data_IF_534937960142
#
_entry.id   IF_534937960142
#
_cell.length_a   1.000
_cell.length_b   1.000
_cell.length_c   1.000
_cell.angle_alpha   90.00
_cell.angle_beta   90.00
_cell.angle_gamma   90.00
#
_symmetry.space_group_name_H-M   'P 1'
#
loop_
_entity.id
_entity.type
_entity.pdbx_description
1 polymer ?
#
# COMPACT_ATOMS: atom_id res chain seq x y z
N UNK A 1 -0.84 -8.88 22.58
CA UNK A 1 0.68 -8.11 22.65
C UNK A 1 0.16 -7.23 21.18
N UNK A 2 0.94 -6.44 21.20
CA UNK A 2 0.37 -4.73 20.26
C UNK A 2 1.12 -5.31 18.56
N UNK A 3 0.14 -5.26 17.94
CA UNK A 3 0.59 -5.41 16.68
C UNK A 3 0.87 -3.96 15.72
N UNK A 4 1.44 -4.16 14.38
CA UNK A 4 2.15 -2.91 14.08
C UNK A 4 1.65 -3.42 12.20
N UNK A 5 0.86 -2.28 11.78
CA UNK A 5 0.56 -2.58 10.52
C UNK A 5 0.90 -0.88 9.49
N UNK A 6 2.05 -1.74 8.98
CA UNK A 6 2.79 -0.29 8.46
C UNK A 6 1.92 0.21 6.75
N UNK A 7 1.92 1.87 7.29
CA UNK A 7 1.11 2.50 5.87
C UNK A 7 2.24 3.23 5.01
N UNK A 8 2.28 2.62 3.68
CA UNK A 8 2.74 2.67 2.62
C UNK A 8 2.57 3.41 1.64
N UNK A 9 1.88 4.31 1.82
CA UNK A 9 1.10 5.30 1.11
C UNK A 9 2.10 6.96 0.66
N UNK A 10 3.01 6.94 1.30
CA UNK A 10 3.50 7.74 1.31
C UNK A 10 5.48 7.48 0.35
N UNK A 11 5.36 6.32 0.37
CA UNK A 11 6.38 5.60 -0.42
C UNK A 11 5.59 5.66 -2.56
N UNK A 12 4.12 5.75 -2.35
CA UNK A 12 3.76 6.20 -3.26
C UNK A 12 3.44 7.48 -3.91
N UNK A 13 3.55 8.53 -3.49
CA UNK A 13 3.75 9.84 -2.95
C UNK A 13 4.93 9.92 -3.99
N UNK A 14 5.89 9.39 -3.46
CA UNK A 14 7.42 9.73 -3.84
C UNK A 14 7.48 9.10 -5.47
N UNK A 15 7.54 8.04 -5.51
CA UNK A 15 7.36 7.99 -6.95
C UNK A 15 6.39 8.26 -7.64
N UNK A 16 5.17 8.57 -7.43
CA UNK A 16 4.34 9.75 -8.53
C UNK A 16 4.74 10.51 -8.83
N UNK A 17 5.60 11.58 -7.68
CA UNK A 17 6.33 12.60 -8.20
C UNK A 17 7.19 12.96 -9.13
N UNK A 18 7.97 12.03 -9.74
CA UNK A 18 8.64 11.37 -10.41
C UNK A 18 8.90 10.95 -11.68
N UNK A 19 7.84 10.47 -11.75
CA UNK A 19 7.05 9.68 -13.36
C UNK A 19 8.19 8.36 -13.22
N UNK A 20 8.49 7.73 -12.34
CA UNK A 20 9.15 6.70 -12.41
C UNK A 20 8.96 5.53 -11.31
N UNK A 21 9.21 4.07 -11.26
CA UNK A 21 9.11 3.48 -10.07
C UNK A 21 10.21 3.04 -9.21
N UNK A 22 10.58 4.04 -9.22
CA UNK A 22 11.81 4.27 -7.86
C UNK A 22 10.98 5.37 -6.89
N UNK A 23 10.80 5.03 -5.56
CA UNK A 23 10.57 3.64 -4.67
C UNK A 23 9.75 3.28 -5.22
N UNK A 24 9.90 1.57 -5.47
CA UNK A 24 8.95 0.39 -5.39
C UNK A 24 7.83 0.39 -4.47
N UNK A 25 6.81 0.08 -5.02
CA UNK A 25 5.65 0.06 -3.59
C UNK A 25 5.53 -1.24 -3.65
N UNK A 26 5.61 -2.57 -3.96
CA UNK A 26 5.56 -3.76 -3.86
C UNK A 26 6.84 -4.12 -3.30
N UNK A 27 8.04 -3.92 -3.47
CA UNK A 27 9.38 -3.80 -2.95
C UNK A 27 8.96 -3.50 -1.69
N UNK A 28 8.87 -2.55 -1.11
CA UNK A 28 8.74 -1.75 0.23
C UNK A 28 7.71 -2.29 0.68
N UNK A 29 6.80 -3.35 0.27
CA UNK A 29 6.16 -4.10 0.91
C UNK A 29 6.33 -5.57 1.83
N UNK A 30 7.19 -6.03 0.32
CA UNK A 30 8.44 -7.32 0.98
C UNK A 30 9.03 -6.92 2.20
N UNK A 31 9.64 -5.26 2.02
CA UNK A 31 10.44 -5.03 3.12
C UNK A 31 10.00 -4.90 4.51
N UNK A 32 8.53 -4.63 4.83
CA UNK A 32 8.52 -3.95 5.84
C UNK A 32 7.37 -5.62 6.48
N UNK A 33 7.29 -6.16 5.87
CA UNK A 33 7.08 -7.93 6.36
C UNK A 33 8.03 -8.50 6.93
N UNK A 34 9.06 -8.71 6.11
CA UNK A 34 10.78 -9.05 6.41
C UNK A 34 11.26 -8.27 7.36
N UNK A 35 11.40 -6.77 7.68
CA UNK A 35 11.59 -6.72 9.01
C UNK A 35 10.34 -6.57 10.14
N UNK A 36 9.63 -7.60 10.29
CA UNK A 36 8.64 -7.85 11.45
C UNK A 36 6.82 -7.14 11.18
N UNK A 37 7.11 -5.93 10.38
CA UNK A 37 5.58 -5.51 10.19
C UNK A 37 4.33 -6.88 10.73
N UNK A 38 3.70 -6.79 11.26
CA UNK A 38 2.30 -7.99 10.78
C UNK A 38 1.22 -7.05 10.13
N UNK A 39 1.29 -5.90 9.42
CA UNK A 39 0.35 -5.69 8.46
C UNK A 39 1.30 -4.62 7.56
N UNK A 40 0.50 -4.56 6.25
CA UNK A 40 0.87 -3.40 5.45
C UNK A 40 -0.48 -2.83 5.15
N UNK A 41 -0.74 -1.32 5.58
CA UNK A 41 -1.83 -0.66 4.86
C UNK A 41 -1.28 0.57 3.62
N UNK A 42 -2.69 -0.03 3.20
CA UNK A 42 -2.81 1.03 1.81
C UNK A 42 -3.89 2.23 2.13
N UNK A 43 -4.09 3.33 1.09
CA UNK A 43 -5.28 3.69 1.05
C UNK A 43 -5.66 4.12 -0.67
N UNK A 44 -5.94 3.51 -1.58
CA UNK A 44 -6.68 4.13 -2.77
C UNK A 44 -7.14 5.03 -2.99
N UNK A 45 -7.10 6.02 -3.02
CA UNK A 45 -8.22 6.95 -3.05
C UNK A 45 -8.81 7.16 -4.73
N UNK A 46 -9.75 7.46 -5.04
CA UNK A 46 -10.70 7.95 -6.35
C UNK A 46 -9.62 9.01 -7.12
N UNK A 47 -8.56 9.61 -6.60
CA UNK A 47 -7.54 10.74 -7.42
C UNK A 47 -6.29 9.99 -7.02
N UNK A 48 -6.06 8.92 -7.28
CA UNK A 48 -5.07 8.60 -6.94
C UNK A 48 -3.52 8.76 -6.67
N UNK A 49 -3.71 10.06 -5.68
CA UNK A 49 -3.28 10.82 -5.14
C UNK A 49 -1.58 10.11 -5.06
N UNK A 50 -1.90 8.99 -4.46
CA UNK A 50 -0.73 8.14 -3.96
C UNK A 50 -1.07 6.63 -4.48
N UNK A 51 -1.59 5.81 -3.23
CA UNK A 51 -1.71 4.20 -4.30
C UNK A 51 -2.84 4.66 -4.96
N UNK A 52 -2.23 4.12 -6.60
CA UNK A 52 -3.25 3.56 -7.43
C UNK A 52 -4.07 2.04 -6.87
N UNK A 53 -5.28 2.22 -8.17
CA UNK A 53 -5.82 0.80 -8.20
C UNK A 53 -5.08 -0.07 -8.06
N UNK A 54 -4.09 -0.17 -9.35
CA UNK A 54 -3.17 -1.29 -9.71
C UNK A 54 -2.22 -1.57 -8.89
N UNK A 55 -1.51 -0.61 -7.52
CA UNK A 55 -0.63 -1.10 -6.83
C UNK A 55 -1.85 -1.68 -5.86
N UNK A 56 -3.12 -1.90 -5.25
CA UNK A 56 -3.56 -2.51 -4.88
C UNK A 56 -3.78 -4.33 -5.35
N UNK A 57 -3.89 -4.41 -6.69
CA UNK A 57 -3.60 -5.71 -7.40
C UNK A 57 -2.20 -6.43 -7.29
N UNK A 58 -1.07 -5.22 -7.55
CA UNK A 58 -0.24 -5.53 -7.51
C UNK A 58 0.47 -6.60 -5.92
N UNK A 59 0.07 -5.48 -5.06
CA UNK A 59 0.62 -5.95 -3.40
C UNK A 59 -0.46 -7.08 -2.63
N UNK A 60 -1.46 -7.44 -4.17
CA UNK A 60 -2.07 -8.96 -3.14
C UNK A 60 -1.66 -10.18 -3.01
N UNK A 61 -1.35 -10.15 -4.44
CA UNK A 61 -0.08 -11.91 -4.29
C UNK A 61 0.86 -11.60 -3.21
N UNK A 62 1.55 -10.54 -2.53
CA UNK A 62 3.02 -10.20 -2.08
C UNK A 62 2.62 -10.00 -0.77
N UNK A 63 1.38 -9.36 -0.19
CA UNK A 63 1.39 -9.45 1.45
C UNK A 63 0.74 -10.77 1.60
N UNK A 64 1.91 -11.35 2.45
CA UNK A 64 1.68 -12.21 3.30
C UNK A 64 0.84 -12.09 4.64
N UNK A 65 0.93 -10.71 5.75
CA UNK A 65 0.73 -10.50 6.21
C UNK A 65 -1.01 -9.96 6.22
N UNK A 66 -1.50 -9.41 7.43
CA UNK A 66 -2.55 -8.57 7.12
C UNK A 66 -2.41 -7.67 6.45
N UNK A 67 -3.53 -7.44 5.28
CA UNK A 67 -3.30 -6.80 4.26
C UNK A 67 -4.41 -5.76 4.57
N UNK A 68 -4.13 -4.45 5.33
CA UNK A 68 -5.76 -3.47 5.50
C UNK A 68 -5.60 -2.43 4.50
N UNK A 69 -6.59 -2.54 3.80
CA UNK A 69 -7.28 -1.11 2.58
C UNK A 69 -8.25 -0.41 3.09
N UNK A 70 -7.66 1.03 3.63
CA UNK A 70 -8.46 2.18 4.03
C UNK A 70 -9.17 2.49 2.47
N UNK A 71 -10.25 3.17 3.15
CA UNK A 71 -10.65 3.68 1.95
C UNK A 71 -12.33 4.34 2.88
N UNK A 72 -12.93 4.93 1.62
CA UNK A 72 -14.34 5.31 1.83
C UNK A 72 -15.60 4.62 1.58
N UNK A 73 -16.64 3.92 2.24
CA UNK A 73 -17.43 3.28 2.30
C UNK A 73 -18.70 4.08 0.97
N UNK A 74 -18.35 4.34 0.02
CA UNK A 74 -18.45 4.37 -1.34
C UNK A 74 -18.92 2.89 -2.40
N UNK A 75 -20.15 2.96 -2.49
CA UNK A 75 -20.27 2.13 -3.57
C UNK A 75 -19.75 1.65 -4.82
N UNK A 76 -18.59 2.41 -5.16
CA UNK A 76 -17.73 1.95 -6.07
C UNK A 76 -16.24 0.86 -5.39
N UNK A 77 -15.87 1.11 -4.10
CA UNK A 77 -15.27 0.16 -2.70
C UNK A 77 -15.69 -0.54 -2.59
N UNK A 78 -17.20 -0.75 -2.35
CA UNK A 78 -17.61 -1.90 -1.82
C UNK A 78 -18.17 -2.84 -2.96
#
# INVERSE_FOLDING_TARGET
>A
MTKLSVNINKIATLRNSRGGNVPNVVQFAKDVQRFGAEGVTVHPRPDERHIRYQDVYDLKPEVYTEFNIEGNPVPKFI
#
